data_IF_294769219651
#
_entry.id   IF_294769219651
#
_cell.length_a   1.000
_cell.length_b   1.000
_cell.length_c   1.000
_cell.angle_alpha   90.00
_cell.angle_beta   90.00
_cell.angle_gamma   90.00
#
_symmetry.space_group_name_H-M   'P 1'
#
loop_
_entity.id
_entity.type
_entity.pdbx_description
1 polymer ?
#
# COMPACT_ATOMS: atom_id res chain seq x y z
N UNK A 1 18.99 36.37 26.59
CA UNK A 1 19.80 36.96 25.47
C UNK A 1 19.22 35.57 24.05
N UNK A 2 18.54 36.58 23.42
CA UNK A 2 17.70 36.62 22.24
C UNK A 2 18.15 35.59 21.11
N UNK A 3 17.40 34.80 20.33
CA UNK A 3 17.67 34.35 19.12
C UNK A 3 17.40 32.92 18.49
N UNK A 4 15.98 32.78 18.45
CA UNK A 4 15.57 31.31 18.11
C UNK A 4 13.82 32.15 17.65
N UNK A 5 13.44 32.55 17.17
CA UNK A 5 12.09 33.21 16.99
C UNK A 5 12.02 34.00 15.22
N UNK A 6 12.66 34.29 14.43
CA UNK A 6 12.33 34.89 13.57
C UNK A 6 12.87 34.05 12.00
N UNK A 7 11.73 33.26 11.87
CA UNK A 7 11.05 32.73 10.62
C UNK A 7 10.03 31.84 11.02
N UNK A 8 8.95 31.56 10.50
CA UNK A 8 7.96 30.48 11.20
C UNK A 8 8.14 29.28 10.94
N UNK A 9 8.14 28.52 11.85
CA UNK A 9 8.10 27.24 12.30
C UNK A 9 7.02 26.59 11.51
N UNK A 10 6.54 26.08 9.85
CA UNK A 10 5.52 25.52 9.40
C UNK A 10 5.06 24.21 9.50
N UNK A 11 4.43 24.17 10.72
CA UNK A 11 3.58 23.14 11.54
C UNK A 11 2.31 22.83 9.58
N UNK A 12 2.51 21.55 9.35
CA UNK A 12 2.14 21.41 8.05
C UNK A 12 1.52 19.61 8.41
N UNK A 13 0.94 19.76 8.11
CA UNK A 13 -0.02 17.88 7.60
C UNK A 13 1.50 17.32 6.92
N UNK A 14 2.04 15.70 7.55
CA UNK A 14 2.78 14.89 6.88
C UNK A 14 2.65 14.54 5.05
N UNK A 15 1.43 14.68 4.82
CA UNK A 15 1.31 13.96 3.83
C UNK A 15 1.49 15.27 2.39
N UNK A 16 1.26 16.65 2.83
CA UNK A 16 1.36 17.48 2.25
C UNK A 16 3.16 17.95 1.89
N UNK A 17 3.57 17.88 3.31
CA UNK A 17 5.32 18.11 3.63
C UNK A 17 5.59 17.24 2.64
N UNK A 18 5.54 15.68 2.44
CA UNK A 18 6.21 14.52 1.75
C UNK A 18 5.97 14.82 0.23
N UNK A 19 3.95 15.56 0.16
CA UNK A 19 4.72 15.53 -1.57
C UNK A 19 5.32 16.60 -2.09
N UNK A 20 5.86 17.91 -1.18
CA UNK A 20 6.50 18.93 -1.44
C UNK A 20 7.65 18.48 -1.62
N UNK A 21 8.35 17.34 -0.72
CA UNK A 21 9.20 16.80 -0.74
C UNK A 21 9.74 15.90 -2.39
N UNK A 22 8.89 15.36 -2.33
CA UNK A 22 8.80 13.84 -3.33
C UNK A 22 8.97 15.20 -4.97
N UNK A 23 8.27 15.99 -4.88
CA UNK A 23 8.55 17.20 -5.80
C UNK A 23 9.96 17.56 -5.96
N UNK A 24 10.16 18.03 -5.09
CA UNK A 24 11.48 18.29 -4.86
C UNK A 24 12.25 16.90 -5.64
N UNK A 25 12.31 16.11 -5.45
CA UNK A 25 12.83 14.83 -5.84
C UNK A 25 12.58 14.51 -6.89
N UNK A 26 11.92 15.13 -8.02
CA UNK A 26 11.41 14.55 -9.04
C UNK A 26 12.13 15.75 -10.25
N UNK A 27 12.04 16.95 -9.21
CA UNK A 27 12.93 18.20 -10.49
C UNK A 27 14.56 18.15 -10.07
N UNK A 28 14.49 18.14 -9.40
CA UNK A 28 16.20 18.56 -8.95
C UNK A 28 16.99 17.07 -9.23
N UNK A 29 18.20 17.36 -9.44
CA UNK A 29 19.41 16.46 -9.37
C UNK A 29 20.24 16.66 -7.66
N UNK A 30 20.52 15.24 -7.40
CA UNK A 30 21.30 14.91 -6.08
C UNK A 30 20.34 15.03 -4.91
N UNK A 31 19.00 15.55 -5.11
CA UNK A 31 18.00 16.09 -3.82
C UNK A 31 18.32 14.80 -2.66
N UNK A 32 18.64 14.98 -1.29
CA UNK A 32 18.55 14.24 -0.28
C UNK A 32 17.49 14.93 0.92
N UNK A 33 16.03 14.36 1.05
CA UNK A 33 15.55 14.38 1.96
C UNK A 33 15.36 13.69 3.45
N UNK A 34 15.58 14.03 4.33
CA UNK A 34 15.96 13.88 6.29
C UNK A 34 14.37 13.47 6.52
N UNK A 35 13.81 12.67 6.50
CA UNK A 35 12.35 12.25 7.81
C UNK A 35 12.72 11.83 8.97
N UNK A 36 13.04 12.69 9.74
CA UNK A 36 13.45 13.36 11.73
C UNK A 36 12.20 12.52 12.37
N UNK A 37 12.19 11.04 12.79
CA UNK A 37 11.36 10.76 13.79
C UNK A 37 12.04 9.69 15.10
N UNK A 38 10.72 9.38 16.10
CA UNK A 38 11.47 9.25 17.49
C UNK A 38 11.25 7.59 17.66
N UNK A 39 10.83 6.66 16.52
CA UNK A 39 10.84 5.40 17.07
C UNK A 39 10.58 4.48 15.29
N UNK A 40 10.61 3.29 15.28
CA UNK A 40 10.86 2.45 14.12
C UNK A 40 9.30 2.70 13.83
N UNK A 41 8.17 2.38 14.30
CA UNK A 41 6.95 2.10 14.43
C UNK A 41 6.38 3.63 13.47
N UNK A 42 6.87 4.81 13.75
CA UNK A 42 6.79 6.38 13.17
C UNK A 42 7.71 5.68 11.77
N UNK A 43 8.37 5.19 11.62
CA UNK A 43 9.49 5.32 10.10
C UNK A 43 8.62 4.42 9.32
N UNK A 44 7.69 3.99 9.53
CA UNK A 44 6.86 2.31 9.14
C UNK A 44 5.82 2.71 8.44
N UNK A 45 5.07 3.88 9.43
CA UNK A 45 3.84 4.75 9.27
C UNK A 45 4.24 5.87 8.15
N UNK A 46 5.66 6.65 8.05
CA UNK A 46 6.40 7.11 6.84
C UNK A 46 6.22 6.86 5.40
N UNK A 47 6.98 5.21 5.65
CA UNK A 47 7.59 4.62 4.69
C UNK A 47 5.96 4.26 3.32
N UNK A 48 5.18 3.80 4.72
CA UNK A 48 3.58 3.70 4.07
C UNK A 48 2.78 4.58 3.20
N UNK A 49 3.41 5.94 3.98
CA UNK A 49 2.57 6.89 3.37
C UNK A 49 3.08 7.37 1.91
N UNK A 50 5.02 7.58 2.11
CA UNK A 50 5.60 7.15 0.85
C UNK A 50 4.89 6.75 -0.36
N UNK A 51 4.88 5.30 0.03
CA UNK A 51 4.58 4.34 -1.12
C UNK A 51 3.33 4.24 -1.25
N UNK A 52 2.16 5.42 -0.61
CA UNK A 52 1.15 5.45 -1.41
C UNK A 52 1.13 6.64 -2.24
N UNK A 53 1.95 7.49 -1.91
CA UNK A 53 2.11 8.62 -2.70
C UNK A 53 3.04 9.04 -3.60
N UNK A 54 4.31 7.72 -4.18
CA UNK A 54 4.74 7.78 -5.25
C UNK A 54 4.45 6.06 -5.73
N UNK A 55 3.43 5.44 -5.81
CA UNK A 55 2.93 4.84 -6.61
C UNK A 55 3.21 4.69 -7.79
N UNK A 56 2.80 5.35 -8.74
CA UNK A 56 2.51 5.60 -9.89
C UNK A 56 3.99 5.77 -10.85
N UNK A 57 5.40 5.76 -10.15
CA UNK A 57 6.43 6.44 -10.34
C UNK A 57 7.25 4.96 -10.50
N UNK A 58 7.30 4.74 -12.10
CA UNK A 58 7.91 3.52 -12.18
C UNK A 58 9.81 3.48 -11.75
N UNK A 59 10.52 2.80 -11.32
CA UNK A 59 11.82 2.12 -10.90
C UNK A 59 12.16 3.10 -9.74
N UNK A 60 11.25 3.44 -8.89
CA UNK A 60 11.47 4.41 -7.35
C UNK A 60 11.55 2.81 -6.41
N UNK A 61 12.87 2.93 -5.78
CA UNK A 61 12.91 1.64 -5.14
C UNK A 61 12.88 1.87 -3.66
N UNK A 62 11.68 1.27 -3.13
CA UNK A 62 11.39 1.57 -1.36
C UNK A 62 12.31 0.64 -0.54
N UNK A 63 13.39 0.76 0.15
CA UNK A 63 14.00 -0.26 1.36
C UNK A 63 13.76 0.43 2.57
N UNK A 64 12.36 -0.99 3.69
CA UNK A 64 11.97 -0.68 4.68
C UNK A 64 12.73 -2.04 5.31
N UNK A 65 13.52 -1.78 6.34
CA UNK A 65 14.54 -3.09 7.15
C UNK A 65 14.44 -2.38 8.21
N UNK A 66 15.26 -3.47 9.42
CA UNK A 66 15.85 -3.44 10.76
C UNK A 66 17.22 -2.29 10.44
N UNK A 67 17.48 -1.64 9.66
CA UNK A 67 19.07 -0.80 9.56
C UNK A 67 18.52 0.31 8.80
N UNK A 68 17.89 0.30 7.44
CA UNK A 68 17.40 1.39 6.93
C UNK A 68 15.94 1.19 6.10
N UNK A 69 15.51 2.67 6.71
CA UNK A 69 13.65 3.02 6.11
C UNK A 69 14.88 4.28 5.02
N UNK A 70 14.02 4.04 3.73
CA UNK A 70 14.41 4.82 2.70
C UNK A 70 13.79 5.01 1.24
N UNK A 71 13.76 5.60 0.64
CA UNK A 71 12.98 5.55 -1.08
C UNK A 71 14.22 6.34 -1.73
N UNK A 72 14.38 5.66 -2.73
CA UNK A 72 15.67 6.20 -4.05
C UNK A 72 14.82 6.34 -5.10
N UNK A 73 15.20 7.42 -5.64
CA UNK A 73 14.40 7.68 -6.73
C UNK A 73 15.43 7.71 -8.04
N UNK A 74 15.42 7.40 -9.26
CA UNK A 74 15.73 6.56 -10.70
C UNK A 74 16.66 7.61 -10.49
N UNK A 75 16.77 9.21 -10.61
CA UNK A 75 17.66 10.40 -10.80
C UNK A 75 18.92 10.20 -10.04
N UNK A 76 18.79 9.05 -8.75
CA UNK A 76 20.05 8.94 -7.64
C UNK A 76 19.14 10.01 -6.16
N UNK A 77 18.43 10.84 -6.46
CA UNK A 77 17.40 11.30 -5.36
C UNK A 77 16.90 10.19 -3.92
N UNK A 78 16.73 10.87 -2.80
CA UNK A 78 17.15 10.05 -1.76
C UNK A 78 15.92 10.77 -0.65
N UNK A 79 15.07 10.31 -0.15
CA UNK A 79 14.19 10.48 1.10
C UNK A 79 14.40 9.18 1.87
N UNK A 80 15.49 9.58 2.87
CA UNK A 80 15.74 8.78 4.00
C UNK A 80 15.05 8.96 5.85
N UNK A 81 14.54 8.01 5.89
CA UNK A 81 14.11 8.02 7.38
C UNK A 81 15.09 7.91 8.43
N UNK A 82 15.03 8.71 9.47
CA UNK A 82 16.32 8.89 10.35
C UNK A 82 15.86 8.69 12.00
N UNK A 83 16.12 7.45 12.59
CA UNK A 83 15.59 7.73 13.77
C UNK A 83 16.36 9.23 14.90
N UNK A 84 15.84 10.09 15.67
CA UNK A 84 16.53 10.82 16.14
C UNK A 84 17.07 10.88 17.07
N UNK A 85 18.62 11.15 17.53
CA UNK A 85 18.70 11.01 18.33
C UNK A 85 20.33 11.43 18.75
N UNK A 86 20.63 11.70 19.78
CA UNK A 86 21.89 12.72 19.73
C UNK A 86 23.09 12.29 19.41
N UNK A 87 23.15 11.01 18.87
CA UNK A 87 24.17 9.97 17.87
C UNK A 87 24.24 9.72 16.41
N UNK A 88 22.78 10.62 15.87
CA UNK A 88 22.52 10.58 14.51
C UNK A 88 23.02 11.48 13.55
N UNK A 89 24.23 12.25 14.15
CA UNK A 89 25.10 12.53 13.19
C UNK A 89 25.84 12.51 11.97
N UNK A 90 26.13 13.63 11.11
CA UNK A 90 26.79 12.73 9.66
C UNK A 90 25.79 12.98 8.29
N UNK A 91 24.79 13.01 8.71
CA UNK A 91 23.97 13.04 7.75
C UNK A 91 23.86 14.66 6.91
N UNK A 92 23.62 14.59 5.32
CA UNK A 92 23.24 15.79 4.84
C UNK A 92 22.54 15.39 4.03
N UNK A 93 21.61 16.69 4.33
CA UNK A 93 20.19 16.67 3.89
C UNK A 93 20.04 18.26 2.81
N UNK A 94 19.09 17.96 1.63
CA UNK A 94 18.57 19.74 1.39
C UNK A 94 17.23 20.07 1.75
N UNK A 95 16.47 19.05 1.92
CA UNK A 95 15.03 18.84 2.55
C UNK A 95 15.03 18.29 4.27
N UNK A 96 13.84 18.52 4.90
CA UNK A 96 13.86 17.77 6.17
C UNK A 96 12.64 17.82 6.55
N UNK A 97 11.90 16.87 7.41
CA UNK A 97 10.71 16.66 8.10
C UNK A 97 11.26 16.38 8.97
N UNK A 98 10.50 16.79 10.53
CA UNK A 98 11.12 16.49 11.45
C UNK A 98 9.49 16.31 12.06
N UNK A 99 9.10 14.68 12.65
CA UNK A 99 7.96 14.79 13.77
C UNK A 99 8.07 15.94 15.15
N UNK A 100 7.26 16.65 15.55
CA UNK A 100 7.50 17.71 16.35
C UNK A 100 7.33 16.65 17.94
N UNK A 101 6.94 15.78 18.29
CA UNK A 101 7.56 15.26 19.35
C UNK A 101 9.17 15.17 19.49
N UNK A 102 10.01 15.08 18.42
CA UNK A 102 11.33 15.03 18.49
C UNK A 102 11.92 16.46 19.68
N UNK A 103 12.87 15.94 20.69
CA UNK A 103 13.32 16.70 21.35
C UNK A 103 13.83 17.92 20.91
N UNK A 104 13.68 19.86 21.24
CA UNK A 104 14.27 21.06 20.63
C UNK A 104 15.66 21.24 20.59
N UNK A 105 16.31 20.10 21.90
CA UNK A 105 17.81 20.42 22.05
C UNK A 105 18.28 19.55 20.51
N UNK A 106 17.68 17.91 20.50
CA UNK A 106 18.41 17.33 19.32
C UNK A 106 17.76 17.63 17.93
N UNK A 107 16.83 18.82 18.19
CA UNK A 107 16.48 19.61 16.66
C UNK A 107 17.53 20.14 16.49
N UNK A 108 18.00 21.13 17.46
CA UNK A 108 18.96 22.38 16.59
C UNK A 108 20.47 22.05 16.74
N UNK A 109 20.75 20.93 17.72
CA UNK A 109 21.74 20.41 17.78
C UNK A 109 22.77 19.75 16.84
N UNK A 110 21.33 18.42 16.33
CA UNK A 110 21.43 17.55 15.72
C UNK A 110 21.18 17.46 14.17
N UNK A 111 20.20 18.03 14.17
CA UNK A 111 19.26 17.70 12.91
C UNK A 111 19.88 18.93 12.05
N UNK A 112 19.46 20.24 12.70
CA UNK A 112 19.38 21.07 12.05
C UNK A 112 20.94 21.15 11.37
N UNK A 113 21.86 20.96 11.80
CA UNK A 113 23.55 21.30 11.23
C UNK A 113 23.31 20.29 10.08
N UNK A 114 22.66 19.26 10.16
CA UNK A 114 22.45 18.64 8.91
C UNK A 114 21.69 18.54 7.87
N UNK A 115 21.15 20.28 7.60
CA UNK A 115 20.45 20.85 6.39
C UNK A 115 21.67 21.68 5.62
N UNK A 116 21.45 21.63 3.84
CA UNK A 116 22.54 22.33 3.14
C UNK A 116 21.71 22.77 2.30
N UNK A 117 22.23 23.87 1.60
CA UNK A 117 21.32 24.29 0.25
C UNK A 117 21.52 23.90 -0.77
N UNK A 118 20.84 23.57 -1.73
CA UNK A 118 20.81 22.88 -2.90
C UNK A 118 21.87 23.14 -3.46
N UNK A 119 22.47 22.17 -4.44
CA UNK A 119 24.03 22.53 -4.74
C UNK A 119 23.05 22.29 -6.64
N UNK A 120 22.89 23.12 -7.66
CA UNK A 120 22.26 23.44 -8.55
C UNK A 120 23.49 24.23 -9.58
N UNK A 121 23.87 23.30 -10.81
CA UNK A 121 24.86 23.97 -12.30
C UNK A 121 26.34 23.84 -11.36
N UNK A 122 26.41 22.78 -10.49
CA UNK A 122 27.87 23.25 -10.25
C UNK A 122 28.27 24.25 -8.89
N UNK A 123 27.17 24.91 -8.49
CA UNK A 123 27.31 26.11 -7.36
C UNK A 123 26.09 25.38 -6.51
N UNK A 124 26.36 26.48 -5.39
CA UNK A 124 25.25 26.21 -4.00
C UNK A 124 24.71 27.57 -4.42
N UNK A 125 23.16 27.46 -4.30
CA UNK A 125 22.15 28.33 -4.63
C UNK A 125 22.46 28.90 -3.07
N UNK A 126 23.00 30.45 -3.76
CA UNK A 126 23.36 31.60 -3.04
C UNK A 126 21.57 31.96 -2.60
N UNK A 127 20.97 31.87 -3.17
CA UNK A 127 19.28 32.60 -2.85
C UNK A 127 18.99 31.67 -2.17
N UNK A 128 19.07 30.20 -1.64
CA UNK A 128 18.69 29.26 -1.00
C UNK A 128 18.66 29.71 0.76
N UNK A 129 17.29 29.68 1.38
CA UNK A 129 17.41 29.39 2.58
C UNK A 129 17.19 28.10 3.05
N UNK A 130 17.79 27.41 3.36
CA UNK A 130 17.73 25.84 3.65
C UNK A 130 16.66 25.35 4.29
N UNK A 131 16.16 26.36 5.57
CA UNK A 131 15.36 26.58 6.69
C UNK A 131 13.29 26.57 6.07
N UNK A 132 13.60 26.79 4.57
CA UNK A 132 12.25 26.90 3.75
C UNK A 132 11.96 24.99 3.41
N UNK A 133 12.51 24.83 3.11
CA UNK A 133 12.57 23.43 3.04
C UNK A 133 12.48 22.22 4.42
N UNK A 134 12.37 23.37 5.40
CA UNK A 134 12.36 22.20 6.42
C UNK A 134 10.75 22.29 7.55
N UNK A 135 9.84 21.18 7.08
CA UNK A 135 8.85 20.86 7.73
C UNK A 135 8.33 20.43 9.18
N UNK A 136 7.89 20.68 10.27
CA UNK A 136 7.43 20.14 11.48
C UNK A 136 6.16 19.40 11.15
N UNK A 137 6.18 17.88 11.55
CA UNK A 137 4.26 17.26 11.36
C UNK A 137 4.12 16.58 12.11
N UNK A 138 3.06 15.92 13.00
CA UNK A 138 2.63 15.40 13.61
C UNK A 138 2.26 14.04 12.71
N UNK A 139 3.32 12.86 12.97
CA UNK A 139 2.86 11.80 12.23
C UNK A 139 2.24 10.72 13.18
N UNK A 140 0.90 10.17 12.70
CA UNK A 140 -0.12 9.22 12.89
C UNK A 140 -0.37 8.19 12.17
N UNK A 141 -0.85 7.38 13.06
CA UNK A 141 -1.30 6.11 11.47
C UNK A 141 -2.72 6.86 10.92
N UNK A 142 -3.22 7.99 11.55
CA UNK A 142 -4.33 7.91 10.56
C UNK A 142 -3.92 8.87 8.99
N UNK A 143 -2.24 9.00 9.14
CA UNK A 143 -1.85 9.58 7.76
C UNK A 143 -1.62 8.50 6.79
N UNK A 144 -1.80 7.16 7.55
CA UNK A 144 -1.41 6.10 6.21
C UNK A 144 -3.03 6.11 5.72
N UNK A 145 -3.84 5.67 6.75
CA UNK A 145 -5.64 5.99 6.44
C UNK A 145 -5.77 7.23 5.03
N UNK A 146 -5.16 8.58 5.76
CA UNK A 146 -5.75 9.14 4.77
C UNK A 146 -4.78 9.21 3.55
N UNK A 147 -3.47 9.31 3.31
CA UNK A 147 -3.19 8.94 2.11
C UNK A 147 -3.12 7.67 1.23
N UNK A 148 -4.36 6.52 1.49
CA UNK A 148 -4.36 5.59 1.00
C UNK A 148 -5.60 5.91 -0.50
N UNK A 149 -5.91 7.22 -0.04
CA UNK A 149 -6.85 7.77 -1.13
C UNK A 149 -6.00 7.97 -2.52
N UNK A 150 -4.48 7.85 -2.30
CA UNK A 150 -4.07 8.79 -3.34
C UNK A 150 -3.17 7.45 -4.35
N UNK A 151 -3.32 6.16 -4.11
CA UNK A 151 -3.24 4.87 -4.49
C UNK A 151 -4.19 4.80 -5.40
N UNK A 152 -3.72 4.87 -6.90
CA UNK A 152 -4.41 4.40 -7.83
C UNK A 152 -5.55 3.81 -7.85
N UNK A 153 -6.50 3.88 -8.42
CA UNK A 153 -7.55 3.02 -8.68
C UNK A 153 -7.39 2.30 -9.74
N UNK A 154 -7.48 1.34 -10.11
CA UNK A 154 -7.36 0.21 -11.54
C UNK A 154 -8.79 0.50 -11.72
N UNK A 155 -9.38 1.15 -12.34
CA UNK A 155 -10.90 1.05 -13.44
C UNK A 155 -10.81 0.06 -14.48
N UNK A 156 -11.74 -1.08 -13.99
CA UNK A 156 -11.56 -2.30 -15.07
C UNK A 156 -13.17 -2.25 -15.44
N UNK A 157 -13.21 -1.62 -16.68
CA UNK A 157 -14.30 -1.84 -17.47
C UNK A 157 -15.01 -2.97 -18.18
N UNK A 158 -15.97 -4.08 -17.46
CA UNK A 158 -16.20 -4.80 -17.56
C UNK A 158 -17.07 -5.46 -18.57
N UNK A 159 -17.30 -4.82 -20.32
CA UNK A 159 -18.43 -5.81 -21.02
C UNK A 159 -18.03 -7.15 -20.99
N UNK A 160 -18.71 -8.36 -20.81
CA UNK A 160 -18.33 -9.26 -21.46
C UNK A 160 -19.04 -10.10 -22.37
N UNK A 161 -18.99 -8.96 -23.05
CA UNK A 161 -19.58 -9.32 -24.65
C UNK A 161 -17.79 -9.30 -25.35
N UNK A 162 -17.12 -9.01 -25.14
CA UNK A 162 -15.50 -9.00 -25.49
C UNK A 162 -14.60 -9.66 -24.82
N UNK A 163 -14.05 -11.03 -25.20
CA UNK A 163 -13.53 -12.02 -24.56
C UNK A 163 -12.56 -11.40 -23.71
N UNK A 164 -12.56 -11.54 -22.03
CA UNK A 164 -11.67 -10.96 -21.06
C UNK A 164 -10.46 -12.17 -21.55
N UNK A 165 -9.43 -10.90 -22.30
CA UNK A 165 -8.04 -11.62 -21.89
C UNK A 165 -7.75 -12.20 -20.83
N UNK A 166 -6.73 -12.92 -20.70
CA UNK A 166 -5.74 -13.55 -19.37
C UNK A 166 -5.22 -12.39 -19.00
N UNK A 167 -4.46 -11.52 -19.95
CA UNK A 167 -3.97 -9.96 -20.26
C UNK A 167 -4.81 -9.29 -18.62
N UNK A 168 -6.22 -9.20 -18.82
CA UNK A 168 -7.11 -8.31 -17.94
C UNK A 168 -6.76 -8.59 -16.31
N UNK A 169 -7.20 -9.88 -16.32
CA UNK A 169 -6.75 -10.62 -15.04
C UNK A 169 -5.52 -10.69 -14.50
N UNK A 170 -4.21 -10.98 -15.29
CA UNK A 170 -3.27 -10.43 -15.01
C UNK A 170 -2.88 -9.24 -14.79
N UNK A 171 -3.10 -8.04 -15.00
CA UNK A 171 -3.03 -6.91 -14.69
C UNK A 171 -3.97 -6.42 -13.72
N UNK A 172 -4.83 -7.37 -13.59
CA UNK A 172 -5.63 -7.17 -11.91
C UNK A 172 -5.48 -7.31 -10.76
N UNK A 173 -4.45 -8.60 -11.42
CA UNK A 173 -3.61 -9.86 -9.90
C UNK A 173 -2.19 -8.90 -9.70
N UNK A 174 -1.85 -8.21 -10.84
CA UNK A 174 -0.68 -7.17 -10.54
C UNK A 174 -1.03 -6.09 -9.66
N UNK A 175 -1.91 -5.18 -9.96
CA UNK A 175 -2.59 -4.36 -9.51
C UNK A 175 -3.21 -4.95 -7.65
N UNK A 176 -3.74 -5.78 -7.34
CA UNK A 176 -3.72 -6.44 -6.16
C UNK A 176 -2.81 -6.91 -5.36
N UNK A 177 -1.54 -7.56 -6.11
CA UNK A 177 -0.65 -7.93 -5.46
C UNK A 177 0.50 -7.03 -4.74
N UNK A 178 -0.17 -6.05 -5.54
CA UNK A 178 1.15 -4.52 -5.40
C UNK A 178 -0.03 -3.70 -4.40
N UNK A 179 -1.00 -4.25 -4.07
CA UNK A 179 -2.23 -2.93 -3.50
C UNK A 179 -2.99 -2.06 -4.14
N UNK A 180 -3.28 -1.98 -5.43
CA UNK A 180 -3.97 -1.02 -5.53
C UNK A 180 -5.61 -1.61 -5.65
N UNK A 181 -6.29 -0.87 -5.11
CA UNK A 181 -7.71 -0.65 -4.83
C UNK A 181 -8.52 -0.94 -6.43
N UNK A 182 -8.98 -2.19 -6.51
CA UNK A 182 -9.92 -2.38 -8.33
C UNK A 182 -11.21 -1.90 -7.92
N UNK A 183 -11.47 -1.07 -8.71
CA UNK A 183 -12.92 -0.15 -8.87
C UNK A 183 -13.84 -1.05 -10.61
N UNK A 184 -14.54 -1.51 -10.18
CA UNK A 184 -15.40 -1.68 -11.40
C UNK A 184 -16.19 -0.40 -11.70
N UNK A 185 -16.02 -0.18 -13.44
CA UNK A 185 -16.99 1.01 -13.73
C UNK A 185 -18.39 0.91 -14.15
N UNK A 186 -18.76 -0.54 -14.17
CA UNK A 186 -19.51 -0.71 -13.94
C UNK A 186 -21.18 -0.63 -13.09
N UNK A 187 -20.66 0.23 -12.65
CA UNK A 187 -21.74 0.71 -11.68
C UNK A 187 -23.04 1.97 -12.56
N UNK A 188 -23.50 1.80 -13.62
CA UNK A 188 -24.54 2.47 -14.16
C UNK A 188 -25.70 1.86 -13.43
N UNK A 189 -26.92 2.18 -12.76
CA UNK A 189 -28.21 1.59 -12.28
C UNK A 189 -28.93 1.29 -13.35
N UNK A 190 -28.72 1.84 -14.76
CA UNK A 190 -29.21 1.67 -16.21
C UNK A 190 -29.20 0.51 -16.76
N UNK A 191 -27.72 -0.17 -16.42
CA UNK A 191 -26.71 -1.07 -17.41
C UNK A 191 -27.65 -2.43 -16.94
N UNK A 192 -28.19 -2.45 -16.11
CA UNK A 192 -28.75 -3.69 -15.42
C UNK A 192 -29.89 -4.24 -16.34
N UNK A 193 -30.57 -3.66 -17.76
CA UNK A 193 -31.94 -4.04 -18.00
C UNK A 193 -31.12 -4.47 -19.29
N UNK A 194 -29.41 -4.37 -19.44
CA UNK A 194 -29.49 -4.77 -21.02
C UNK A 194 -28.70 -6.01 -20.78
N UNK A 195 -27.80 -6.66 -19.61
CA UNK A 195 -26.81 -7.55 -19.60
C UNK A 195 -27.32 -8.66 -19.18
N UNK A 196 -28.71 -8.71 -19.18
CA UNK A 196 -29.81 -10.03 -18.55
C UNK A 196 -30.11 -11.08 -20.08
N UNK A 197 -29.50 -10.86 -21.23
CA UNK A 197 -29.59 -11.63 -22.11
C UNK A 197 -28.64 -12.28 -22.46
N UNK A 198 -26.99 -12.05 -21.95
CA UNK A 198 -26.21 -13.10 -22.20
C UNK A 198 -25.65 -13.39 -21.38
N UNK A 199 -24.97 -14.69 -20.27
CA UNK A 199 -23.69 -14.64 -19.75
C UNK A 199 -24.11 -15.78 -18.75
N UNK A 200 -24.95 -17.23 -19.42
CA UNK A 200 -24.50 -18.45 -18.79
C UNK A 200 -23.48 -19.47 -19.12
N UNK A 201 -22.57 -19.27 -18.49
CA UNK A 201 -20.91 -20.54 -18.77
C UNK A 201 -20.81 -20.68 -17.45
N UNK A 202 -20.46 -22.19 -17.31
CA UNK A 202 -20.01 -23.03 -16.74
C UNK A 202 -19.12 -22.27 -14.89
N UNK A 203 -20.12 -23.11 -13.63
CA UNK A 203 -19.73 -22.29 -12.46
C UNK A 203 -18.42 -23.15 -12.10
N UNK A 204 -17.42 -22.82 -12.07
CA UNK A 204 -15.96 -23.21 -12.01
C UNK A 204 -15.34 -22.35 -10.71
N UNK A 205 -16.40 -22.12 -9.90
CA UNK A 205 -15.67 -20.79 -8.96
C UNK A 205 -15.19 -21.66 -8.06
N UNK A 206 -14.46 -22.91 -7.83
CA UNK A 206 -13.98 -23.60 -7.15
C UNK A 206 -12.69 -23.28 -7.52
N UNK A 207 -12.34 -22.85 -8.91
CA UNK A 207 -10.65 -22.37 -9.29
C UNK A 207 -10.13 -21.08 -9.25
N UNK A 208 -9.20 -20.84 -8.75
CA UNK A 208 -9.08 -18.90 -9.23
C UNK A 208 -8.93 -19.17 -10.59
N UNK A 209 -8.97 -17.55 -10.94
CA UNK A 209 -9.19 -17.26 -12.48
C UNK A 209 -7.74 -16.94 -12.48
N UNK A 210 -6.52 -16.33 -11.69
CA UNK A 210 -5.41 -16.30 -12.05
C UNK A 210 -5.05 -17.01 -10.56
N UNK A 211 -3.78 -17.00 -10.45
CA UNK A 211 -2.79 -16.94 -9.18
C UNK A 211 -1.42 -17.05 -9.44
N UNK A 212 -0.88 -16.29 -8.69
CA UNK A 212 0.95 -15.78 -8.49
C UNK A 212 1.50 -15.91 -7.37
N UNK A 213 2.93 -16.32 -7.28
CA UNK A 213 3.37 -16.31 -6.29
C UNK A 213 4.74 -15.16 -6.32
N UNK A 214 4.44 -14.01 -5.23
CA UNK A 214 4.98 -12.76 -4.92
C UNK A 214 5.92 -12.94 -3.59
N UNK A 215 6.85 -13.08 -3.44
CA UNK A 215 7.60 -12.68 -2.37
C UNK A 215 7.45 -13.65 -1.21
N UNK A 216 7.50 -15.29 -1.35
CA UNK A 216 6.93 -16.03 -0.23
C UNK A 216 5.52 -16.38 -0.70
N UNK A 217 4.75 -15.29 -0.71
CA UNK A 217 3.18 -15.30 -0.32
C UNK A 217 2.72 -15.89 -2.13
N UNK A 218 1.39 -16.79 -1.99
CA UNK A 218 0.54 -17.15 -2.71
C UNK A 218 -0.88 -16.48 -3.09
N UNK A 219 -0.98 -15.34 -4.07
CA UNK A 219 -1.96 -14.75 -4.31
C UNK A 219 -3.26 -14.91 -4.81
N UNK A 220 -4.26 -15.66 -4.78
CA UNK A 220 -4.97 -16.24 -6.09
C UNK A 220 -6.30 -15.66 -6.16
N UNK A 221 -7.08 -15.22 -7.65
CA UNK A 221 -8.33 -14.02 -8.18
C UNK A 221 -9.43 -15.15 -7.83
N UNK A 222 -10.50 -14.87 -7.34
CA UNK A 222 -11.79 -15.20 -8.20
C UNK A 222 -12.74 -14.63 -8.25
N UNK A 223 -13.48 -15.09 -8.72
CA UNK A 223 -14.87 -13.97 -9.47
C UNK A 223 -16.00 -14.45 -8.92
N UNK A 224 -17.00 -13.47 -7.97
CA UNK A 224 -18.09 -13.45 -6.84
C UNK A 224 -19.10 -12.34 -7.84
N UNK A 225 -18.86 -12.30 -8.79
CA UNK A 225 -19.71 -10.96 -9.73
C UNK A 225 -21.56 -11.17 -9.10
N UNK A 226 -22.04 -10.28 -8.81
CA UNK A 226 -23.61 -10.14 -8.62
C UNK A 226 -23.71 -10.95 -7.03
N UNK A 227 -22.89 -11.67 -6.29
CA UNK A 227 -23.23 -11.54 -4.92
C UNK A 227 -22.37 -11.13 -4.19
N UNK A 228 -23.92 -10.02 -3.10
CA UNK A 228 -23.30 -8.73 -2.22
C UNK A 228 -22.24 -9.56 -1.37
N UNK A 229 -21.58 -8.66 -0.68
CA UNK A 229 -20.10 -8.88 0.04
C UNK A 229 -21.14 -9.15 1.53
N UNK A 230 -21.65 -8.96 1.80
CA UNK A 230 -22.74 -9.38 3.40
C UNK A 230 -23.08 -10.45 3.04
N UNK A 231 -23.64 -11.26 1.87
CA UNK A 231 -23.73 -12.54 1.63
C UNK A 231 -22.77 -13.23 1.43
N UNK A 232 -21.06 -13.20 1.85
CA UNK A 232 -20.08 -13.92 1.48
C UNK A 232 -19.48 -14.00 2.64
N UNK A 233 -19.31 -15.30 2.85
CA UNK A 233 -18.46 -15.68 4.00
C UNK A 233 -17.52 -16.42 4.04
N UNK A 234 -16.62 -16.73 5.00
CA UNK A 234 -15.33 -17.52 5.31
C UNK A 234 -15.32 -17.99 6.46
N UNK A 235 -14.72 -19.12 6.31
CA UNK A 235 -14.43 -19.69 7.33
C UNK A 235 -13.33 -21.17 7.38
N UNK A 236 -12.45 -21.73 7.99
CA UNK A 236 -11.64 -22.18 8.06
C UNK A 236 -12.29 -24.01 8.60
N UNK A 237 -11.80 -24.83 8.18
CA UNK A 237 -12.36 -26.19 8.40
C UNK A 237 -10.36 -27.04 8.54
N UNK A 238 -10.61 -27.81 9.82
CA UNK A 238 -9.56 -28.84 9.87
C UNK A 238 -10.38 -29.82 10.19
N UNK A 239 -9.64 -30.76 8.72
CA UNK A 239 -10.16 -32.28 8.78
C UNK A 239 -9.34 -33.10 9.56
N UNK A 240 -9.47 -33.42 10.73
CA UNK A 240 -8.95 -34.41 12.03
C UNK A 240 -8.64 -35.71 11.37
N UNK A 241 -9.39 -36.38 10.38
CA UNK A 241 -8.81 -37.66 9.56
C UNK A 241 -7.70 -37.33 8.53
N UNK A 242 -7.55 -36.34 7.97
CA UNK A 242 -6.33 -36.25 7.27
C UNK A 242 -5.52 -35.38 7.67
N UNK A 243 -5.36 -34.53 8.66
CA UNK A 243 -4.95 -33.53 9.54
C UNK A 243 -4.68 -32.45 8.67
N UNK A 244 -5.56 -32.04 7.60
CA UNK A 244 -5.47 -30.92 6.65
C UNK A 244 -6.47 -29.73 6.71
N UNK A 245 -5.53 -28.82 6.66
CA UNK A 245 -6.81 -27.52 7.04
C UNK A 245 -7.00 -26.84 5.30
N UNK A 246 -8.50 -26.41 5.33
CA UNK A 246 -8.76 -25.72 4.47
C UNK A 246 -9.78 -24.22 4.44
N UNK A 247 -9.49 -23.80 3.77
CA UNK A 247 -10.32 -22.28 3.76
C UNK A 247 -11.51 -22.31 3.02
N UNK A 248 -12.34 -21.95 3.54
CA UNK A 248 -13.79 -22.20 2.89
C UNK A 248 -14.51 -20.89 2.41
N UNK A 249 -14.72 -20.30 1.17
CA UNK A 249 -15.10 -18.94 1.00
C UNK A 249 -17.10 -19.37 0.16
N UNK A 250 -17.55 -19.05 0.99
CA UNK A 250 -19.08 -19.09 0.71
C UNK A 250 -20.17 -18.45 0.47
N UNK A 251 -20.84 -17.61 -0.64
CA UNK A 251 -21.39 -17.07 -0.74
C UNK A 251 -22.80 -17.63 -1.58
N UNK A 252 -24.35 -17.14 -1.98
CA UNK A 252 -25.52 -16.99 -2.71
C UNK A 252 -26.20 -15.79 -2.79
N UNK A 253 -27.01 -16.02 -4.17
CA UNK A 253 -27.52 -14.51 -4.30
C UNK A 253 -28.72 -15.22 -5.03
N UNK A 254 -29.66 -14.92 -4.95
CA UNK A 254 -31.01 -15.16 -5.62
C UNK A 254 -31.91 -14.17 -6.04
N UNK A 255 -32.41 -13.37 -7.41
CA UNK A 255 -33.53 -12.65 -7.06
C UNK A 255 -34.17 -13.50 -8.34
N UNK A 256 -35.39 -14.06 -7.96
CA UNK A 256 -36.27 -15.03 -8.84
C UNK A 256 -36.70 -13.97 -9.77
N UNK A 257 -37.55 -13.04 -9.53
CA UNK A 257 -38.04 -12.02 -10.35
C UNK A 257 -37.37 -10.94 -11.47
N UNK A 258 -36.06 -11.45 -11.53
CA UNK A 258 -34.93 -11.20 -12.44
C UNK A 258 -34.68 -12.51 -13.46
N UNK A 259 -34.68 -13.37 -13.19
CA UNK A 259 -33.99 -14.74 -13.43
C UNK A 259 -32.76 -14.87 -13.01
N UNK A 260 -31.93 -14.25 -11.55
CA UNK A 260 -30.86 -14.29 -11.45
C UNK A 260 -30.81 -15.09 -10.24
N UNK A 261 -29.39 -16.00 -10.21
CA UNK A 261 -28.86 -16.88 -9.30
C UNK A 261 -27.31 -16.97 -9.43
N UNK A 262 -26.79 -17.07 -8.42
CA UNK A 262 -25.00 -17.23 -8.32
C UNK A 262 -24.83 -17.56 -7.24
N UNK A 263 -23.67 -18.11 -7.16
CA UNK A 263 -23.17 -18.86 -6.02
C UNK A 263 -21.83 -19.03 -5.89
N UNK A 264 -21.12 -19.06 -4.85
CA UNK A 264 -19.28 -18.66 -4.82
C UNK A 264 -19.17 -20.15 -3.53
N UNK A 265 -18.38 -21.18 -4.27
CA UNK A 265 -17.92 -22.12 -3.04
C UNK A 265 -16.54 -22.73 -3.01
N UNK A 266 -15.44 -21.78 -2.93
CA UNK A 266 -13.97 -21.72 -2.71
C UNK A 266 -13.72 -22.75 -1.82
N UNK A 267 -13.29 -24.08 -1.74
CA UNK A 267 -12.67 -25.58 -0.67
C UNK A 267 -11.08 -25.43 -1.00
N UNK A 268 -10.35 -24.32 -0.39
CA UNK A 268 -8.88 -24.38 -0.69
C UNK A 268 -8.42 -25.12 0.72
N UNK A 269 -7.25 -25.87 -0.22
CA UNK A 269 -6.44 -26.59 0.91
C UNK A 269 -5.28 -25.16 1.30
N UNK A 270 -5.00 -25.16 2.26
CA UNK A 270 -3.81 -24.74 2.73
C UNK A 270 -2.64 -25.73 3.75
N UNK A 271 -1.76 -25.79 2.76
CA UNK A 271 -0.40 -26.40 2.80
C UNK A 271 0.59 -25.24 4.57
N UNK A 272 0.13 -25.91 5.13
CA UNK A 272 0.36 -26.13 6.36
C UNK A 272 2.31 -25.54 7.04
N UNK A 273 2.58 -26.85 6.14
CA UNK A 273 3.69 -26.83 6.01
C UNK A 273 4.87 -25.89 5.48
N UNK A 274 4.12 -25.11 4.66
CA UNK A 274 4.57 -23.83 3.21
C UNK A 274 3.62 -22.42 4.12
N UNK A 275 2.49 -22.81 4.44
CA UNK A 275 2.07 -21.29 4.90
C UNK A 275 1.11 -21.25 6.25
N UNK A 276 1.34 -19.73 6.75
CA UNK A 276 1.44 -19.74 8.19
C UNK A 276 0.11 -18.82 8.71
N UNK A 277 -0.34 -18.20 7.21
CA UNK A 277 -1.55 -17.30 7.59
C UNK A 277 -1.73 -16.76 6.39
N UNK A 278 -3.26 -16.77 6.47
CA UNK A 278 -4.05 -15.70 5.16
C UNK A 278 -4.77 -14.62 5.25
N UNK A 279 -5.14 -14.06 4.15
CA UNK A 279 -6.04 -13.01 3.67
C UNK A 279 -6.73 -13.23 2.90
N UNK A 280 -8.28 -12.33 3.16
CA UNK A 280 -8.95 -12.74 2.11
C UNK A 280 -9.97 -11.71 1.88
N UNK A 281 -9.86 -11.06 0.88
CA UNK A 281 -10.28 -9.52 0.74
C UNK A 281 -11.38 -9.54 -0.60
N UNK A 282 -12.71 -9.01 0.19
CA UNK A 282 -13.71 -9.00 -0.76
C UNK A 282 -14.14 -7.58 -1.70
N UNK A 283 -14.33 -7.20 -2.90
CA UNK A 283 -14.45 -5.98 -3.24
C UNK A 283 -14.87 -5.76 -4.55
N UNK A 284 -15.80 -5.19 -4.65
CA UNK A 284 -16.50 -4.94 -5.90
C UNK A 284 -16.60 -6.41 -7.44
N UNK A 285 -17.24 -7.91 -6.16
CA UNK A 285 -17.92 -9.20 -7.53
C UNK A 285 -16.17 -9.91 -7.37
N UNK A 286 -15.16 -9.49 -6.52
CA UNK A 286 -13.80 -10.51 -6.79
C UNK A 286 -13.99 -10.69 -5.41
N UNK A 287 -12.61 -11.98 -5.39
CA UNK A 287 -12.36 -12.25 -4.29
C UNK A 287 -10.89 -12.71 -4.16
N UNK A 288 -10.04 -11.69 -3.56
CA UNK A 288 -8.63 -11.71 -3.19
C UNK A 288 -8.83 -13.01 -2.04
N UNK A 289 -8.06 -14.22 -2.21
CA UNK A 289 -6.86 -15.01 -1.16
C UNK A 289 -5.45 -14.62 -1.39
N UNK A 290 -4.91 -14.43 -0.09
CA UNK A 290 -3.39 -14.45 -0.06
C UNK A 290 -2.85 -15.10 1.03
N UNK A 291 -2.12 -16.30 0.90
CA UNK A 291 -1.58 -17.17 1.67
C UNK A 291 0.23 -16.99 2.18
N UNK A 292 0.47 -16.36 2.74
CA UNK A 292 1.66 -16.12 3.59
C UNK A 292 2.42 -16.93 4.01
N UNK A 293 3.74 -17.15 3.38
CA UNK A 293 5.03 -18.28 3.79
C UNK A 293 5.17 -17.88 5.29
N UNK A 294 5.85 -19.03 5.62
CA UNK A 294 6.64 -19.08 6.92
C UNK A 294 7.43 -18.62 7.16
N UNK A 295 7.22 -17.47 8.32
CA UNK A 295 8.72 -16.35 8.05
C UNK A 295 9.31 -16.82 10.12
N UNK A 296 9.75 -17.70 9.77
CA UNK A 296 10.97 -17.96 11.02
C UNK A 296 9.95 -18.39 12.54
N UNK A 297 8.74 -18.65 12.53
CA UNK A 297 8.31 -18.74 13.63
C UNK A 297 7.74 -20.35 13.87
N UNK A 298 7.20 -20.97 14.54
CA UNK A 298 6.22 -21.93 14.63
C UNK A 298 4.90 -22.37 13.94
N UNK A 299 4.46 -22.99 13.44
CA UNK A 299 3.22 -23.36 12.92
C UNK A 299 1.98 -23.42 13.08
N UNK A 300 1.43 -22.04 13.42
CA UNK A 300 0.07 -20.92 13.82
C UNK A 300 -0.31 -21.09 12.83
N UNK A 301 -1.51 -21.20 12.42
CA UNK A 301 -2.37 -20.62 11.43
C UNK A 301 -2.85 -19.31 11.47
N UNK A 302 -2.11 -17.86 11.09
CA UNK A 302 -2.75 -17.23 11.38
C UNK A 302 -4.02 -16.71 10.46
N UNK A 303 -4.99 -16.09 10.86
CA UNK A 303 -6.21 -15.02 10.56
C UNK A 303 -5.72 -14.02 10.63
N UNK A 304 -5.84 -13.00 9.48
CA UNK A 304 -5.21 -11.58 9.22
C UNK A 304 -6.58 -11.15 9.06
N UNK A 305 -7.59 -11.23 8.56
CA UNK A 305 -8.79 -11.10 8.97
C UNK A 305 -9.39 -10.61 7.50
N UNK A 306 -10.66 -10.01 7.46
CA UNK A 306 -11.17 -9.06 5.99
C UNK A 306 -10.59 -7.87 5.81
N UNK A 307 -9.65 -7.23 4.98
CA UNK A 307 -10.36 -5.92 4.68
C UNK A 307 -10.94 -5.71 3.44
#
# INVERSE_FOLDING_TARGET
MENINKRGVIKINLIEALKKQIEFCNTNENYKCGVWVTSKAKSDIVINVISNLIWDQKKTEIRNNQCESSVRFPNGNLIKVVRASSTARGNRFNGMIVDSIVNKEVVNTVILPCLKSLFVENRYDNNDDPTDRMYFCDITKDDVIESAKYRPILFVTSARGSGKTMKQFKEMLDAVSCGYSIRSVNYDENIFEKEYKCMFYENDYDRPVVEKELNGDKVMLYEAWGIPKDLITYSTEFVNRTKQTYLNVIGKYEMPDLGFENDINIHLFIDTNIYDGYEVHIEDGMITVVLHEIKNEAPVLKDYGVA
#
